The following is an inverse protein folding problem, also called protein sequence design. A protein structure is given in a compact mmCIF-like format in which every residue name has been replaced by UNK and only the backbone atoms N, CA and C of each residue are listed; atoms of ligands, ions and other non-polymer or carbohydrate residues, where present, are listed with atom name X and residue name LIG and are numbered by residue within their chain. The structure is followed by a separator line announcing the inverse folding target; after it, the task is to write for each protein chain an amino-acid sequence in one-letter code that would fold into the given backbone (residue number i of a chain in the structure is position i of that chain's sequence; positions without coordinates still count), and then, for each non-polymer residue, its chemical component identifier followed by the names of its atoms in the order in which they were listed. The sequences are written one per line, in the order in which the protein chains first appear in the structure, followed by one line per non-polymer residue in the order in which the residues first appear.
data_IF_975325658676
#
_entry.id   IF_975325658676
#
_cell.length_a   1.000
_cell.length_b   1.000
_cell.length_c   1.000
_cell.angle_alpha   90.00
_cell.angle_beta   90.00
_cell.angle_gamma   90.00
#
_symmetry.space_group_name_H-M   'P 1'
#
loop_
_entity.id
_entity.type
_entity.pdbx_description
1 polymer ?
#
# COMPACT_ATOMS: atom_id res chain seq x y z
N UNK A 1 -12.11 4.73 -25.79
CA UNK A 1 -11.51 4.11 -24.65
C UNK A 1 -12.93 4.45 -24.35
N UNK A 2 -13.29 3.05 -23.44
CA UNK A 2 -14.13 3.76 -22.40
C UNK A 2 -13.94 2.88 -20.68
N UNK A 3 -14.87 2.90 -19.90
CA UNK A 3 -14.95 2.57 -18.62
C UNK A 3 -15.75 1.44 -18.78
N UNK A 4 -15.11 -0.36 -18.01
CA UNK A 4 -15.67 -1.05 -17.97
C UNK A 4 -17.49 -1.09 -17.09
N UNK A 5 -17.91 -1.78 -17.18
CA UNK A 5 -19.74 -1.72 -16.43
C UNK A 5 -19.39 -1.90 -15.04
N UNK A 6 -18.17 -2.61 -14.56
CA UNK A 6 -18.27 -3.34 -13.14
C UNK A 6 -17.46 -2.44 -12.40
N UNK A 7 -16.95 -1.11 -13.02
CA UNK A 7 -16.45 -0.20 -12.44
C UNK A 7 -17.19 1.23 -12.74
N UNK A 8 -17.71 1.38 -13.71
CA UNK A 8 -19.12 2.56 -14.01
C UNK A 8 -20.20 2.48 -13.20
N UNK A 9 -20.93 1.29 -13.07
CA UNK A 9 -21.63 0.73 -12.26
C UNK A 9 -21.76 0.73 -11.01
N UNK A 10 -20.23 0.47 -10.08
CA UNK A 10 -20.04 0.25 -9.17
C UNK A 10 -20.43 1.44 -8.01
N UNK A 11 -21.13 0.76 -6.81
CA UNK A 11 -21.41 2.20 -5.81
C UNK A 11 -20.58 2.64 -5.61
N UNK A 12 -19.39 2.14 -5.15
CA UNK A 12 -18.12 2.54 -4.59
C UNK A 12 -16.60 1.63 -4.85
N UNK A 13 -15.89 2.48 -4.88
CA UNK A 13 -14.43 1.73 -5.01
C UNK A 13 -13.71 1.65 -4.06
N UNK A 14 -12.87 0.53 -3.86
CA UNK A 14 -11.93 0.43 -3.11
C UNK A 14 -10.67 -0.08 -3.92
N UNK A 15 -9.84 1.16 -3.66
CA UNK A 15 -8.44 1.23 -4.42
C UNK A 15 -7.07 0.58 -3.78
N UNK A 16 -6.48 -0.40 -4.64
CA UNK A 16 -5.35 -0.71 -3.85
C UNK A 16 -4.11 -0.80 -4.77
N UNK A 17 -3.30 0.10 -4.45
CA UNK A 17 -2.11 0.19 -5.35
C UNK A 17 -0.94 -0.38 -4.66
N UNK A 18 0.26 -0.15 -5.28
CA UNK A 18 1.68 -1.14 -4.85
C UNK A 18 2.65 0.10 -4.45
N UNK A 19 3.41 0.00 -3.65
CA UNK A 19 4.17 1.11 -2.97
C UNK A 19 5.75 1.01 -4.41
N UNK A 20 5.70 1.60 -4.98
CA UNK A 20 7.14 1.51 -5.81
C UNK A 20 6.77 2.58 -6.49
N UNK A 21 8.24 2.56 -7.46
CA UNK A 21 8.55 3.99 -8.62
C UNK A 21 7.84 3.66 -9.76
N UNK A 22 8.10 4.43 -10.79
CA UNK A 22 7.48 4.17 -12.08
C UNK A 22 8.49 5.38 -12.92
N UNK A 23 9.41 4.54 -14.09
CA UNK A 23 10.20 4.93 -14.79
C UNK A 23 9.79 5.90 -16.20
N UNK A 24 8.63 6.60 -15.81
CA UNK A 24 7.88 6.93 -16.98
C UNK A 24 6.63 8.43 -16.11
N UNK A 25 6.94 7.90 -14.84
CA UNK A 25 5.55 9.23 -14.21
C UNK A 25 5.90 9.54 -13.24
N UNK A 26 7.17 8.68 -12.32
CA UNK A 26 7.84 8.98 -11.23
C UNK A 26 7.11 8.14 -10.28
N UNK A 27 6.19 8.38 -9.75
CA UNK A 27 5.62 7.12 -9.01
C UNK A 27 4.38 6.29 -9.33
N UNK A 28 3.91 5.10 -9.45
CA UNK A 28 2.43 4.51 -9.54
C UNK A 28 1.64 3.96 -8.84
N UNK A 29 1.16 4.42 -7.84
CA UNK A 29 0.41 4.10 -6.69
C UNK A 29 -1.34 4.17 -7.03
N UNK A 30 -2.45 4.68 -6.57
CA UNK A 30 -3.72 4.50 -6.47
C UNK A 30 -4.01 5.32 -7.39
N UNK A 31 -3.72 6.46 -7.50
CA UNK A 31 -4.06 7.46 -9.30
C UNK A 31 -4.04 6.84 -10.59
N UNK A 32 -2.69 5.94 -10.61
CA UNK A 32 -2.24 5.59 -12.06
C UNK A 32 -3.11 3.73 -11.86
N UNK A 33 -3.94 3.46 -11.22
CA UNK A 33 -4.48 2.28 -11.24
C UNK A 33 -6.34 2.92 -11.88
N UNK A 34 -6.63 3.96 -11.45
CA UNK A 34 -7.30 4.73 -12.10
C UNK A 34 -7.10 5.06 -13.95
N UNK A 35 -5.98 5.10 -14.22
CA UNK A 35 -5.71 5.41 -15.66
C UNK A 35 -5.62 3.44 -16.50
N UNK A 36 -5.37 2.74 -15.15
CA UNK A 36 -5.32 1.54 -15.75
C UNK A 36 -6.89 1.13 -15.74
N UNK A 37 -7.58 1.47 -15.48
CA UNK A 37 -8.90 1.42 -15.83
C UNK A 37 -9.60 1.40 -16.84
N UNK A 38 -9.26 2.00 -17.74
CA UNK A 38 -9.69 2.66 -19.12
C UNK A 38 -9.61 1.46 -20.01
N UNK A 39 -10.32 0.91 -20.85
CA UNK A 39 -10.31 0.06 -21.77
C UNK A 39 -10.66 0.08 -23.06
N UNK A 40 -9.80 -0.57 -23.82
CA UNK A 40 -10.12 -0.32 -25.38
C UNK A 40 -9.91 -1.43 -26.08
N UNK A 41 -11.30 -1.64 -26.96
CA UNK A 41 -10.79 -3.16 -27.90
C UNK A 41 -10.06 -2.58 -28.96
N UNK A 42 -9.06 -3.13 -29.68
CA UNK A 42 -8.60 -3.03 -30.82
C UNK A 42 -9.15 -3.15 -31.90
N UNK A 43 -9.39 -3.18 -33.47
CA UNK A 43 -9.96 -3.37 -34.18
C UNK A 43 -10.31 -5.03 -34.36
N UNK A 44 -9.41 -5.66 -33.93
CA UNK A 44 -9.34 -6.87 -34.42
C UNK A 44 -8.89 -8.02 -32.83
N UNK A 45 -9.83 -7.76 -31.77
CA UNK A 45 -9.88 -9.12 -30.69
C UNK A 45 -8.87 -9.38 -30.44
N UNK A 46 -7.44 -8.56 -30.56
CA UNK A 46 -6.14 -9.47 -29.92
C UNK A 46 -6.37 -8.73 -28.88
N UNK A 47 -6.39 -9.21 -27.31
CA UNK A 47 -6.05 -8.95 -26.19
C UNK A 47 -5.22 -7.61 -25.52
N UNK A 48 -5.03 -6.50 -26.39
CA UNK A 48 -4.06 -5.54 -25.67
C UNK A 48 -5.08 -4.21 -25.41
N UNK A 49 -4.90 -4.19 -23.76
CA UNK A 49 -5.48 -2.50 -23.51
C UNK A 49 -4.44 -1.85 -23.37
N UNK A 50 -4.47 -0.78 -24.56
CA UNK A 50 -3.94 -0.10 -25.01
C UNK A 50 -4.88 1.40 -24.64
N UNK A 51 -5.55 1.39 -24.15
CA UNK A 51 -6.81 2.27 -23.90
C UNK A 51 -6.22 3.28 -23.62
N UNK A 52 -5.27 3.83 -22.87
CA UNK A 52 -4.49 5.01 -22.35
C UNK A 52 -3.67 5.97 -23.51
N UNK A 53 -2.92 5.12 -24.07
CA UNK A 53 -2.33 5.50 -25.13
C UNK A 53 -3.22 5.37 -26.29
N UNK A 54 -4.44 5.28 -26.62
CA UNK A 54 -5.22 5.21 -27.61
C UNK A 54 -6.55 6.49 -27.46
N UNK A 55 -5.88 6.65 -26.01
CA UNK A 55 -7.08 8.11 -25.99
C UNK A 55 -6.22 9.30 -25.26
N UNK A 56 -4.94 9.06 -25.82
CA UNK A 56 -4.08 10.41 -25.79
C UNK A 56 -3.23 10.83 -24.48
N UNK A 57 -3.78 10.11 -23.06
CA UNK A 57 -3.64 10.14 -22.21
C UNK A 57 -1.76 10.29 -21.45
N UNK A 58 -1.19 9.30 -21.76
CA UNK A 58 0.36 9.14 -21.98
C UNK A 58 0.82 10.28 -21.55
N UNK A 59 1.29 11.28 -22.59
CA UNK A 59 1.55 12.61 -22.57
C UNK A 59 1.45 13.48 -21.03
N UNK A 60 0.38 13.33 -20.57
CA UNK A 60 -0.34 14.13 -19.51
C UNK A 60 -0.03 13.44 -18.49
N UNK A 61 0.41 12.44 -17.98
CA UNK A 61 0.45 11.93 -16.99
C UNK A 61 2.14 11.60 -16.34
N UNK A 62 2.92 11.22 -17.89
CA UNK A 62 4.76 11.07 -17.82
C UNK A 62 4.88 12.75 -16.54
N UNK A 63 6.06 12.38 -16.44
CA UNK A 63 6.97 13.04 -16.11
C UNK A 63 7.97 13.78 -16.89
N UNK A 64 7.35 13.91 -18.56
CA UNK A 64 8.52 14.58 -19.32
C UNK A 64 7.48 14.86 -20.53
N UNK A 65 8.30 16.20 -20.26
CA UNK A 65 7.74 16.81 -22.08
C UNK A 65 7.71 16.65 -23.54
N UNK A 66 8.33 15.50 -23.54
CA UNK A 66 8.93 15.07 -24.66
C UNK A 66 8.63 13.49 -24.63
N UNK A 67 7.59 12.95 -24.90
CA UNK A 67 7.17 12.13 -24.42
C UNK A 67 7.21 10.85 -25.62
N UNK A 68 8.53 10.06 -25.68
CA UNK A 68 8.51 9.16 -26.95
C UNK A 68 9.25 7.48 -26.23
N UNK A 69 8.27 6.81 -26.56
CA UNK A 69 8.46 5.39 -25.95
C UNK A 69 10.09 4.73 -26.44
N UNK A 70 10.82 4.36 -25.60
CA UNK A 70 12.40 4.09 -25.64
C UNK A 70 13.40 4.93 -25.50
N UNK A 71 12.67 6.46 -25.00
CA UNK A 71 13.78 7.33 -25.07
C UNK A 71 14.68 7.52 -23.59
N UNK A 72 15.86 7.67 -23.61
CA UNK A 72 16.34 8.17 -22.34
C UNK A 72 15.62 9.64 -21.72
N UNK A 73 15.22 9.75 -20.65
CA UNK A 73 14.71 10.32 -19.56
C UNK A 73 14.90 11.08 -18.51
N UNK A 74 14.97 12.46 -19.00
CA UNK A 74 15.03 13.45 -18.04
C UNK A 74 14.22 13.81 -16.46
N UNK A 75 14.39 13.32 -16.15
CA UNK A 75 12.92 13.57 -14.72
C UNK A 75 13.09 15.15 -14.11
N UNK A 76 14.20 15.96 -14.18
CA UNK A 76 13.95 17.16 -13.45
C UNK A 76 13.26 18.45 -14.89
N UNK A 77 12.71 17.38 -15.95
CA UNK A 77 11.89 18.10 -17.74
C UNK A 77 10.43 18.36 -16.99
N UNK A 78 10.04 17.71 -16.38
CA UNK A 78 8.53 18.25 -15.97
C UNK A 78 8.47 19.44 -15.67
N UNK A 79 8.03 20.46 -15.90
CA UNK A 79 7.91 22.09 -14.95
C UNK A 79 6.35 21.03 -14.05
N UNK A 80 6.81 21.79 -13.03
CA UNK A 80 5.55 22.16 -12.03
C UNK A 80 4.20 22.88 -12.41
N UNK A 81 3.42 22.94 -11.95
CA UNK A 81 2.26 23.94 -12.66
C UNK A 81 1.84 23.67 -14.14
N UNK A 82 1.57 22.28 -14.55
CA UNK A 82 1.05 21.78 -15.56
C UNK A 82 -0.09 21.08 -15.30
N UNK A 83 -0.79 21.14 -16.39
CA UNK A 83 -2.00 20.01 -16.67
C UNK A 83 -1.71 18.84 -16.18
N UNK A 84 -2.46 17.51 -15.59
CA UNK A 84 -2.00 16.61 -15.42
C UNK A 84 -3.86 15.71 -15.01
N UNK A 85 -3.91 14.74 -16.28
CA UNK A 85 -4.83 13.76 -16.61
C UNK A 85 -5.25 12.90 -15.47
N UNK A 86 -4.12 12.60 -14.68
CA UNK A 86 -4.34 12.11 -13.45
C UNK A 86 -5.67 12.41 -12.83
N UNK A 87 -5.29 13.80 -12.56
CA UNK A 87 -6.50 14.74 -11.54
C UNK A 87 -8.30 14.95 -11.93
N UNK A 88 -7.79 14.52 -13.37
CA UNK A 88 -9.25 14.29 -13.81
C UNK A 88 -10.11 12.91 -13.44
N UNK A 89 -9.11 11.95 -14.02
CA UNK A 89 -9.56 10.06 -13.64
C UNK A 89 -9.72 10.31 -11.99
N UNK A 90 -9.16 11.28 -11.09
CA UNK A 90 -9.21 10.91 -9.67
C UNK A 90 -10.66 11.66 -9.39
N UNK A 91 -11.71 12.74 -9.74
CA UNK A 91 -12.27 13.68 -9.96
C UNK A 91 -13.51 13.11 -10.63
N UNK A 92 -13.45 12.18 -11.37
CA UNK A 92 -14.55 11.85 -12.30
C UNK A 92 -15.39 10.65 -11.60
N UNK A 93 -16.61 10.68 -11.67
CA UNK A 93 -17.73 9.90 -10.92
C UNK A 93 -17.84 8.39 -11.28
N UNK A 94 -17.46 8.07 -12.07
CA UNK A 94 -17.52 6.27 -12.80
C UNK A 94 -16.44 6.01 -12.39
N UNK A 95 -15.03 6.98 -11.99
CA UNK A 95 -13.69 6.40 -11.41
C UNK A 95 -13.23 6.88 -10.03
N UNK A 96 -12.57 7.68 -10.08
CA UNK A 96 -12.17 8.11 -8.23
C UNK A 96 -13.20 8.40 -7.77
N UNK A 97 -14.17 9.45 -7.87
CA UNK A 97 -14.77 10.03 -6.71
C UNK A 97 -15.53 9.16 -6.20
N UNK A 98 -15.82 7.82 -6.78
CA UNK A 98 -16.79 7.09 -5.44
C UNK A 98 -15.77 6.23 -4.75
N UNK A 99 -14.50 6.68 -4.65
CA UNK A 99 -13.57 5.55 -3.98
C UNK A 99 -13.72 5.90 -2.20
N UNK A 100 -14.17 4.85 -1.26
CA UNK A 100 -14.64 5.45 -0.23
C UNK A 100 -12.98 5.03 0.54
N UNK A 101 -11.72 3.95 -0.38
CA UNK A 101 -10.93 3.64 0.61
C UNK A 101 -9.70 3.35 -0.31
N UNK A 102 -8.39 3.98 -0.16
CA UNK A 102 -7.29 3.81 -0.54
C UNK A 102 -6.61 3.03 0.33
N UNK A 103 -5.98 1.62 -0.56
CA UNK A 103 -4.48 0.90 0.31
C UNK A 103 -3.29 1.05 -0.48
N UNK A 104 -2.14 0.95 -0.13
CA UNK A 104 -1.00 1.09 -0.33
C UNK A 104 -0.29 -0.27 0.11
N UNK A 105 -0.27 -2.07 -0.86
CA UNK A 105 0.36 -2.13 -0.35
C UNK A 105 2.22 -2.23 -0.66
N UNK A 106 2.89 -2.31 0.44
CA UNK A 106 4.33 -1.90 0.75
C UNK A 106 4.73 -2.98 1.43
N UNK A 107 4.73 -4.30 1.71
CA UNK A 107 5.10 -5.60 2.03
C UNK A 107 6.36 -6.00 1.43
N UNK A 108 6.48 -5.75 0.05
CA UNK A 108 7.91 -5.14 -0.61
C UNK A 108 7.55 -4.61 -1.92
N UNK A 109 8.23 -3.76 -1.81
CA UNK A 109 8.35 -2.48 -2.40
C UNK A 109 9.57 -2.73 -3.76
N UNK A 110 9.16 -2.22 -4.76
CA UNK A 110 10.26 -2.31 -5.94
C UNK A 110 10.36 -1.38 -6.40
N UNK A 111 11.56 -1.28 -7.29
CA UNK A 111 12.22 -0.07 -7.41
C UNK A 111 11.54 1.05 -9.01
N UNK A 112 10.12 0.33 -9.81
CA UNK A 112 10.12 0.37 -10.62
C UNK A 112 8.96 -0.72 -11.10
N UNK A 113 8.12 -0.17 -12.21
CA UNK A 113 6.62 -1.14 -12.33
C UNK A 113 7.53 -2.36 -13.02
N UNK A 114 8.17 -2.42 -13.63
CA UNK A 114 8.73 -3.69 -14.75
C UNK A 114 10.31 -4.33 -13.93
N UNK A 115 10.44 -4.34 -12.69
CA UNK A 115 11.57 -4.78 -11.21
C UNK A 115 10.96 -6.16 -10.66
N UNK A 116 11.69 -7.04 -11.42
CA UNK A 116 11.66 -8.31 -10.49
C UNK A 116 12.45 -8.33 -9.28
N UNK A 117 11.32 -8.23 -8.30
CA UNK A 117 12.14 -8.27 -6.41
C UNK A 117 13.23 -9.18 -6.46
N UNK A 118 14.46 -8.49 -6.10
CA UNK A 118 15.55 -9.39 -5.33
C UNK A 118 16.03 -8.47 -3.84
N UNK A 119 17.21 -9.87 -3.37
CA UNK A 119 17.29 -9.11 -1.96
C UNK A 119 17.89 -7.50 -2.05
N UNK A 120 18.81 -6.74 -3.01
CA UNK A 120 19.34 -5.75 -3.03
C UNK A 120 18.56 -4.36 -3.28
N UNK A 121 17.08 -4.94 -3.07
CA UNK A 121 15.92 -4.12 -3.00
C UNK A 121 15.33 -3.57 -2.09
N UNK A 122 15.64 -4.24 -0.87
CA UNK A 122 15.66 -4.24 0.72
C UNK A 122 15.48 -2.72 1.04
N UNK A 123 15.10 -2.41 1.86
CA UNK A 123 14.67 -0.62 2.02
C UNK A 123 15.94 -0.53 3.09
N UNK A 124 17.01 0.42 2.99
CA UNK A 124 17.66 0.83 3.81
C UNK A 124 17.41 1.44 5.14
N UNK A 125 16.42 2.65 4.58
CA UNK A 125 14.99 3.59 5.83
C UNK A 125 14.11 2.29 6.86
N UNK A 126 14.50 1.00 6.55
CA UNK A 126 14.02 -0.11 7.26
C UNK A 126 14.83 -1.26 7.90
N UNK A 127 16.02 -0.51 8.23
CA UNK A 127 17.18 -1.51 8.42
C UNK A 127 17.63 -2.37 7.72
N UNK A 128 17.92 -2.36 5.80
CA UNK A 128 17.80 -3.34 5.09
C UNK A 128 17.08 -4.71 5.09
N UNK A 129 15.76 -4.18 5.46
CA UNK A 129 14.86 -5.19 5.15
C UNK A 129 13.58 -4.52 4.14
N UNK A 130 12.24 -5.45 3.95
CA UNK A 130 11.21 -5.25 3.11
C UNK A 130 10.42 -3.90 4.31
N UNK A 131 9.85 -3.08 3.60
CA UNK A 131 9.40 -2.33 4.13
C UNK A 131 7.75 -2.84 5.06
N UNK A 132 7.66 -3.86 4.70
CA UNK A 132 6.47 -5.06 5.48
C UNK A 132 5.37 -3.82 6.04
N UNK A 133 4.91 -3.22 5.24
CA UNK A 133 3.89 -1.81 5.71
C UNK A 133 2.76 -1.85 5.10
N UNK A 134 1.38 -1.85 5.04
CA UNK A 134 0.29 -1.63 4.96
C UNK A 134 -0.21 0.19 4.91
N UNK A 135 -0.28 0.87 3.89
CA UNK A 135 -0.76 2.21 3.82
C UNK A 135 -2.28 2.15 4.00
N UNK A 136 -3.24 2.72 4.73
CA UNK A 136 -4.59 3.10 4.40
C UNK A 136 -5.15 4.35 4.64
N UNK A 137 -5.99 4.70 3.78
CA UNK A 137 -6.49 6.40 4.40
C UNK A 137 -7.81 6.18 3.40
N UNK A 138 -8.52 7.64 3.54
CA UNK A 138 -10.13 8.08 3.29
C UNK A 138 -9.55 8.79 2.30
N UNK A 139 -8.62 9.64 1.78
CA UNK A 139 -8.10 10.97 1.06
C UNK A 139 -6.64 10.35 0.09
N UNK A 140 -7.35 10.32 -1.16
CA UNK A 140 -5.77 9.78 -1.99
C UNK A 140 -5.13 10.70 -2.17
N UNK A 141 -4.97 12.20 -2.18
CA UNK A 141 -3.57 12.72 -2.19
C UNK A 141 -2.89 12.58 -1.27
N UNK A 142 -3.61 12.97 0.32
CA UNK A 142 -2.74 12.32 1.11
C UNK A 142 -1.85 11.04 1.44
N UNK A 143 -2.32 10.00 1.18
CA UNK A 143 -2.05 8.74 0.98
C UNK A 143 -0.71 8.67 0.08
N UNK A 144 -0.74 9.05 -1.17
CA UNK A 144 0.04 9.13 -2.16
C UNK A 144 1.07 10.43 -1.80
N UNK A 145 1.10 11.26 -0.99
CA UNK A 145 1.80 11.91 -0.69
C UNK A 145 2.63 11.76 0.34
N UNK A 146 2.45 10.35 1.10
CA UNK A 146 3.07 10.10 2.23
C UNK A 146 4.00 9.00 1.31
N UNK A 147 2.76 7.95 0.75
CA UNK A 147 4.03 7.30 0.29
C UNK A 147 5.23 7.25 -0.66
N UNK A 148 4.53 8.85 -1.36
CA UNK A 148 5.87 9.40 -2.36
C UNK A 148 6.92 10.01 -1.32
N UNK A 149 6.69 10.13 -0.21
CA UNK A 149 7.84 10.78 0.74
C UNK A 149 8.69 9.22 1.33
N UNK A 150 8.44 8.33 1.32
CA UNK A 150 8.81 7.38 1.32
C UNK A 150 9.58 6.84 0.77
N UNK A 151 9.17 6.48 -0.69
CA UNK A 151 9.79 6.40 -2.09
C UNK A 151 11.13 7.30 -2.39
N UNK A 152 10.74 9.14 -2.05
CA UNK A 152 11.75 9.85 -2.43
C UNK A 152 12.96 9.74 -1.69
N UNK A 153 13.00 8.70 0.26
CA UNK A 153 13.96 9.24 0.83
C UNK A 153 14.56 7.81 0.71
N UNK A 154 14.34 6.76 -0.05
CA UNK A 154 14.30 5.64 0.18
C UNK A 154 15.56 5.17 -1.05
N UNK A 155 17.30 5.18 -0.54
CA UNK A 155 18.00 4.62 -2.03
C UNK A 155 17.92 3.30 -2.45
N UNK A 156 17.50 3.79 -3.92
CA UNK A 156 17.29 2.78 -4.96
C UNK A 156 16.18 3.05 -5.59
N UNK A 157 15.50 3.97 -5.14
CA UNK A 157 14.18 4.66 -6.18
C UNK A 157 14.36 5.92 -6.91
N UNK A 158 15.71 5.72 -7.69
CA UNK A 158 16.32 7.03 -8.10
C UNK A 158 15.39 7.59 -9.73
N UNK A 159 13.91 6.60 -9.65
CA UNK A 159 12.72 7.26 -10.59
C UNK A 159 12.09 8.68 -9.88
N UNK A 160 12.20 8.55 -8.85
CA UNK A 160 11.13 9.32 -7.75
C UNK A 160 11.89 10.69 -7.40
N UNK A 161 12.10 11.39 -8.50
CA UNK A 161 12.87 12.87 -8.07
C UNK A 161 12.15 13.80 -8.79
N UNK A 162 12.72 15.35 -8.68
CA UNK A 162 12.11 15.98 -10.00
C UNK A 162 10.41 16.69 -9.34
N UNK A 163 9.89 16.75 -10.08
CA UNK A 163 8.84 17.15 -10.10
C UNK A 163 7.31 15.95 -10.05
N UNK A 164 7.56 15.20 -9.54
CA UNK A 164 6.32 14.01 -9.74
C UNK A 164 5.40 13.90 -9.29
N UNK A 165 5.21 14.86 -8.32
CA UNK A 165 4.06 15.19 -7.28
C UNK A 165 3.14 16.46 -8.17
N UNK A 166 3.87 16.92 -9.09
CA UNK A 166 2.63 17.64 -9.95
C UNK A 166 1.69 17.49 -9.62
N UNK A 167 1.01 16.41 -9.83
CA UNK A 167 -0.63 16.14 -10.32
C UNK A 167 -0.97 15.96 -8.94
N UNK A 168 -0.26 15.63 -7.61
CA UNK A 168 -0.79 15.40 -6.21
C UNK A 168 -0.99 17.36 -5.55
N UNK A 169 -0.17 18.00 -6.12
CA UNK A 169 -0.03 19.47 -5.96
C UNK A 169 -1.45 20.10 -6.74
N UNK A 170 -1.67 19.67 -7.96
CA UNK A 170 -2.84 20.01 -9.04
C UNK A 170 -3.90 19.70 -8.00
N UNK A 171 -4.03 18.31 -7.64
CA UNK A 171 -5.16 17.51 -7.22
C UNK A 171 -5.68 18.10 -6.04
N UNK A 172 -4.69 18.64 -5.01
CA UNK A 172 -5.09 19.55 -3.63
C UNK A 172 -5.48 20.53 -3.89
N UNK A 173 -5.40 21.04 -4.73
CA UNK A 173 -6.10 22.92 -5.49
C UNK A 173 -6.55 22.50 -6.21
N UNK A 174 -7.37 21.39 -6.57
CA UNK A 174 -8.26 21.54 -8.08
C UNK A 174 -9.06 22.23 -8.39
N UNK A 175 -9.54 23.46 -7.64
CA UNK A 175 -10.79 24.26 -7.41
C UNK A 175 -10.10 25.48 -7.63
N UNK A 176 -8.53 25.55 -7.51
CA UNK A 176 -7.52 26.28 -8.32
C UNK A 176 -6.21 25.97 -8.48
N UNK A 177 -6.19 25.54 -9.37
CA UNK A 177 -5.07 24.63 -9.76
C UNK A 177 -3.78 25.23 -10.15
N UNK A 178 -2.44 25.30 -9.25
CA UNK A 178 -1.47 26.13 -9.66
C UNK A 178 -0.74 26.10 -11.23
N UNK A 179 -1.60 24.85 -12.15
CA UNK A 179 -1.14 25.24 -13.70
C UNK A 179 -2.81 26.13 -14.40
N UNK A 180 -3.15 26.69 -13.48
CA UNK A 180 -4.06 27.47 -14.07
C UNK A 180 -5.42 26.73 -14.56
N UNK A 181 -5.50 25.53 -14.73
CA UNK A 181 -5.97 24.37 -15.33
C UNK A 181 -7.62 24.49 -14.63
N UNK A 182 -8.40 24.34 -15.56
CA UNK A 182 -10.63 24.14 -14.93
C UNK A 182 -10.49 23.05 -14.68
N UNK A 183 -10.43 21.75 -13.89
CA UNK A 183 -10.85 20.65 -13.67
C UNK A 183 -12.15 20.26 -13.79
N UNK A 184 -12.71 19.72 -15.02
CA UNK A 184 -14.49 19.82 -15.09
C UNK A 184 -14.14 18.13 -15.94
N UNK A 185 -14.40 16.67 -15.02
CA UNK A 185 -14.08 15.73 -15.53
C UNK A 185 -15.52 15.24 -16.39
N UNK A 186 -16.71 15.96 -15.65
CA UNK A 186 -17.99 15.68 -16.01
C UNK A 186 -18.26 16.83 -17.25
N UNK A 187 -17.12 17.20 -17.48
CA UNK A 187 -18.17 18.32 -18.75
C UNK A 187 -19.49 18.83 -18.36
N UNK A 188 -19.64 19.62 -16.95
CA UNK A 188 -21.41 19.70 -16.76
C UNK A 188 -21.34 21.15 -16.22
N UNK A 189 -19.66 21.33 -16.56
CA UNK A 189 -19.77 23.34 -15.78
C UNK A 189 -19.85 23.33 -14.73
N UNK A 190 -19.26 22.24 -13.94
CA UNK A 190 -19.03 22.24 -12.17
C UNK A 190 -17.26 21.78 -12.38
N UNK A 191 -16.52 22.70 -12.03
CA UNK A 191 -15.35 22.44 -11.34
C UNK A 191 -15.10 21.45 -10.09
N UNK A 192 -14.38 20.87 -10.27
CA UNK A 192 -13.35 20.26 -9.47
C UNK A 192 -13.55 20.78 -7.79
N UNK A 193 -14.16 20.51 -6.75
CA UNK A 193 -13.13 21.24 -5.78
C UNK A 193 -11.79 20.14 -5.39
N UNK A 194 -11.20 20.74 -4.64
CA UNK A 194 -9.75 19.91 -3.99
C UNK A 194 -10.15 18.62 -3.55
N UNK A 195 -9.23 18.01 -3.85
CA UNK A 195 -9.85 16.28 -4.11
C UNK A 195 -8.74 15.61 -2.50
N UNK A 196 -7.91 16.41 -1.52
CA UNK A 196 -7.24 16.27 -1.09
C UNK A 196 -6.50 16.75 -0.33
N UNK A 197 -5.22 16.68 0.57
CA UNK A 197 -4.40 17.15 1.08
C UNK A 197 -3.10 16.61 0.91
N UNK A 198 -2.31 17.42 -0.14
CA UNK A 198 -0.99 17.34 -0.21
C UNK A 198 -0.04 18.16 0.67
N UNK A 199 1.07 17.22 1.44
CA UNK A 199 2.25 17.69 2.12
C UNK A 199 3.34 16.84 2.18
N UNK A 200 4.53 17.48 2.30
CA UNK A 200 5.55 16.42 2.86
C UNK A 200 6.07 16.70 4.71
N UNK A 201 6.52 15.46 4.46
CA UNK A 201 6.87 15.59 5.78
C UNK A 201 8.19 16.44 6.29
N UNK A 202 8.49 16.48 7.68
CA UNK A 202 9.13 18.03 7.94
C UNK A 202 10.68 16.87 7.57
N UNK A 203 11.23 16.30 7.94
CA UNK A 203 12.13 15.17 7.53
C UNK A 203 11.76 13.76 7.51
N UNK A 204 13.18 12.95 6.72
CA UNK A 204 12.96 11.40 6.49
C UNK A 204 13.27 10.83 8.20
N UNK A 205 13.85 11.11 9.30
CA UNK A 205 13.84 10.45 10.49
C UNK A 205 12.44 10.79 11.25
N UNK A 206 11.88 11.79 11.42
CA UNK A 206 10.90 12.18 12.08
C UNK A 206 9.64 11.75 11.49
N UNK A 207 9.35 11.72 9.75
CA UNK A 207 8.39 12.04 9.18
C UNK A 207 7.40 12.53 9.84
N UNK A 208 7.47 13.49 9.75
CA UNK A 208 5.86 14.34 10.55
C UNK A 208 5.11 15.02 9.87
N UNK A 209 4.07 15.34 9.97
CA UNK A 209 3.28 16.42 9.11
C UNK A 209 2.37 17.33 9.55
N UNK A 210 2.16 17.96 9.40
CA UNK A 210 1.14 19.11 9.86
C UNK A 210 0.45 19.06 11.45
N UNK A 211 -0.74 18.14 10.74
CA UNK A 211 -1.24 17.72 12.74
C UNK A 211 0.11 16.73 13.48
N UNK A 212 0.83 16.02 12.82
CA UNK A 212 2.10 14.99 13.79
C UNK A 212 2.60 16.15 14.34
N UNK A 213 2.88 17.70 13.76
CA UNK A 213 3.95 19.09 14.55
C UNK A 213 2.86 19.88 15.41
N UNK A 214 1.10 19.52 14.98
CA UNK A 214 0.30 20.77 15.73
C UNK A 214 0.09 22.03 15.18
N UNK A 215 0.94 22.05 13.50
CA UNK A 215 0.98 23.13 13.13
C UNK A 215 -0.31 23.53 12.33
N UNK A 216 -1.13 22.74 12.58
CA UNK A 216 -2.64 23.29 11.41
C UNK A 216 -3.10 21.53 11.26
N UNK A 217 -4.64 22.22 10.33
CA UNK A 217 -5.12 21.06 9.26
C UNK A 217 -4.51 20.37 8.64
N UNK A 218 -4.56 18.96 8.98
CA UNK A 218 -3.49 18.44 7.63
C UNK A 218 -3.45 17.09 7.40
N UNK A 219 -2.21 16.27 6.91
CA UNK A 219 -2.10 15.21 7.21
C UNK A 219 -1.39 14.47 8.76
N UNK A 220 -2.29 13.44 9.13
CA UNK A 220 -1.23 12.69 10.42
C UNK A 220 -0.79 11.42 9.71
N UNK A 221 0.25 11.01 9.89
CA UNK A 221 0.55 9.61 10.01
C UNK A 221 0.36 8.81 11.23
N UNK A 222 -0.14 7.97 11.30
CA UNK A 222 0.16 7.04 12.26
C UNK A 222 0.13 5.75 11.97
N UNK A 223 1.46 5.26 12.77
CA UNK A 223 1.80 4.14 12.47
C UNK A 223 1.32 2.99 13.68
N UNK A 224 0.71 2.37 13.38
CA UNK A 224 -0.60 1.14 13.82
C UNK A 224 0.48 -0.40 14.02
N UNK A 225 0.62 -0.18 15.53
CA UNK A 225 1.68 -1.32 15.46
C UNK A 225 2.59 -0.82 16.84
N UNK A 226 3.12 0.73 16.75
CA UNK A 226 3.99 0.94 17.89
C UNK A 226 3.15 1.73 18.84
N UNK A 227 3.33 0.91 19.98
CA UNK A 227 2.83 1.73 21.17
C UNK A 227 2.77 2.83 21.84
N UNK A 228 1.64 3.77 21.47
CA UNK A 228 2.05 5.04 21.97
C UNK A 228 1.88 4.89 23.11
N UNK A 229 3.44 5.10 23.87
CA UNK A 229 3.96 5.50 25.15
C UNK A 229 3.05 6.67 25.68
N UNK A 230 2.07 6.99 26.63
CA UNK A 230 2.81 7.57 28.11
C UNK A 230 1.10 7.20 28.99
N UNK A 231 2.02 6.52 29.63
CA UNK A 231 1.83 6.92 31.64
C UNK A 231 2.40 5.84 32.60
N UNK A 232 2.57 5.74 33.58
CA UNK A 232 3.20 5.24 34.18
C UNK A 232 2.17 4.34 35.30
N UNK A 233 1.91 3.46 35.16
CA UNK A 233 0.65 2.97 36.13
C UNK A 233 1.53 1.00 36.31
N UNK A 234 2.12 1.22 37.74
CA UNK A 234 2.09 -0.29 38.34
C UNK A 234 1.13 -0.74 38.11
N UNK A 235 1.56 -2.28 38.07
CA UNK A 235 0.55 -3.35 37.45
C UNK A 235 0.24 -3.79 36.75
N UNK A 236 0.89 -4.42 35.60
CA UNK A 236 0.80 -5.73 34.74
C UNK A 236 1.25 -6.56 34.69
N UNK A 237 0.22 -7.66 34.49
CA UNK A 237 0.47 -8.90 34.95
C UNK A 237 1.01 -9.09 33.32
N UNK A 238 1.66 -10.08 33.25
CA UNK A 238 2.27 -10.45 32.07
C UNK A 238 1.31 -10.35 30.52
N UNK A 239 1.49 -9.59 29.43
CA UNK A 239 0.62 -9.73 28.25
C UNK A 239 1.21 -10.45 27.43
N UNK A 240 0.18 -11.35 26.87
CA UNK A 240 0.98 -12.71 25.69
C UNK A 240 1.95 -12.07 25.10
N UNK A 241 3.52 -12.05 25.46
CA UNK A 241 4.19 -11.34 24.82
C UNK A 241 4.65 -11.26 23.23
N UNK A 242 4.38 -12.07 22.20
CA UNK A 242 4.75 -12.47 20.79
C UNK A 242 4.41 -14.08 20.98
N UNK A 243 3.73 -13.75 19.38
CA UNK A 243 4.37 -15.66 18.77
C UNK A 243 5.38 -15.12 17.36
N UNK A 244 6.05 -16.38 17.31
CA UNK A 244 7.65 -16.07 16.68
C UNK A 244 7.42 -17.51 15.98
N UNK A 245 7.72 -17.77 14.59
CA UNK A 245 8.25 -19.09 14.07
C UNK A 245 9.63 -18.61 13.53
N UNK A 246 10.44 -19.85 14.01
CA UNK A 246 11.78 -20.45 13.03
C UNK A 246 11.59 -21.75 12.50
N UNK A 247 12.21 -21.90 11.06
CA UNK A 247 12.67 -20.78 10.43
C UNK A 247 11.68 -19.84 9.66
N UNK A 248 11.76 -19.04 9.34
CA UNK A 248 10.73 -18.52 8.73
C UNK A 248 11.24 -17.74 7.18
N UNK A 249 11.36 -17.61 5.70
CA UNK A 249 10.24 -19.06 5.33
C UNK A 249 10.62 -20.03 5.95
N UNK A 250 9.89 -21.12 5.79
CA UNK A 250 10.08 -22.89 5.89
C UNK A 250 9.98 -23.70 5.09
N UNK A 251 10.17 -25.21 4.93
CA UNK A 251 10.17 -25.59 4.26
C UNK A 251 10.45 -27.21 5.13
N UNK A 252 9.51 -27.82 5.05
CA UNK A 252 7.90 -28.01 5.31
C UNK A 252 7.59 -27.68 6.43
N UNK A 253 8.40 -27.61 7.47
CA UNK A 253 8.30 -27.83 8.65
C UNK A 253 8.43 -26.34 9.37
N UNK A 254 8.00 -25.47 10.49
CA UNK A 254 8.37 -24.49 11.76
C UNK A 254 7.79 -24.50 12.71
N UNK A 255 8.87 -24.15 13.81
CA UNK A 255 8.59 -24.27 15.43
C UNK A 255 8.22 -22.39 15.43
N UNK A 256 6.85 -23.12 15.87
CA UNK A 256 5.77 -21.29 16.73
C UNK A 256 6.45 -21.56 18.49
N UNK A 257 7.15 -20.45 18.70
CA UNK A 257 7.16 -20.06 19.95
C UNK A 257 6.01 -19.40 20.31
N UNK A 258 5.76 -19.32 21.53
CA UNK A 258 4.86 -18.43 22.00
C UNK A 258 4.94 -18.98 24.04
N UNK A 259 4.15 -17.45 24.46
CA UNK A 259 4.67 -16.84 25.76
C UNK A 259 2.96 -17.38 26.63
N UNK A 260 2.56 -18.21 27.46
CA UNK A 260 1.57 -17.81 28.62
C UNK A 260 1.71 -17.19 29.64
N UNK A 261 1.08 -16.53 30.00
CA UNK A 261 1.81 -15.20 31.38
C UNK A 261 0.93 -16.03 32.53
N UNK A 262 -0.36 -16.62 32.72
CA UNK A 262 -0.66 -16.93 33.65
C UNK A 262 -1.14 -18.56 33.31
N UNK A 263 -2.12 -19.36 34.07
CA UNK A 263 -2.82 -20.45 33.75
C UNK A 263 -4.27 -20.02 33.30
N UNK A 264 -4.45 -20.73 31.93
CA UNK A 264 -5.42 -20.08 31.06
C UNK A 264 -5.60 -21.14 29.92
N UNK A 265 -6.97 -21.40 29.43
CA UNK A 265 -7.05 -22.06 28.05
C UNK A 265 -6.53 -21.16 27.07
N UNK A 266 -5.67 -22.27 26.64
CA UNK A 266 -4.77 -21.90 25.19
C UNK A 266 -5.18 -22.29 23.89
N UNK A 267 -5.49 -21.94 22.76
CA UNK A 267 -5.40 -22.29 21.54
C UNK A 267 -4.77 -21.74 20.40
N UNK A 268 -4.14 -22.59 19.64
CA UNK A 268 -3.41 -22.22 18.67
C UNK A 268 -3.97 -22.38 17.18
N UNK A 269 -4.37 -21.80 16.26
CA UNK A 269 -4.89 -21.95 14.93
C UNK A 269 -3.87 -21.92 13.90
N UNK A 270 -3.95 -22.33 12.91
CA UNK A 270 -3.79 -21.59 11.54
C UNK A 270 -4.63 -21.79 10.32
N UNK A 271 -4.31 -20.44 9.41
CA UNK A 271 -5.33 -20.05 8.84
C UNK A 271 -4.23 -19.99 7.37
N UNK A 272 -5.49 -19.95 6.05
CA UNK A 272 -4.81 -19.52 4.87
C UNK A 272 -4.87 -18.02 4.24
N UNK A 273 -5.02 -17.67 3.68
CA UNK A 273 -4.81 -16.19 3.15
C UNK A 273 -6.30 -16.28 2.80
N UNK A 274 -7.61 -17.31 2.72
CA UNK A 274 -8.89 -16.96 2.56
C UNK A 274 -9.99 -17.04 3.70
N UNK A 275 -9.07 -17.02 4.82
CA UNK A 275 -9.48 -17.07 6.24
C UNK A 275 -9.77 -18.55 7.17
N UNK A 276 -9.62 -19.63 5.86
CA UNK A 276 -10.09 -20.94 6.25
C UNK A 276 -9.20 -21.63 7.23
N UNK A 277 -9.91 -22.36 8.25
CA UNK A 277 -9.17 -22.61 9.29
C UNK A 277 -7.92 -23.85 8.82
N UNK A 278 -7.13 -24.08 8.55
CA UNK A 278 -6.49 -25.01 8.04
C UNK A 278 -5.99 -25.85 8.98
N UNK A 279 -5.21 -26.00 9.88
CA UNK A 279 -4.83 -26.63 11.44
C UNK A 279 -4.99 -26.04 12.49
N UNK A 280 -5.32 -26.95 13.64
CA UNK A 280 -5.34 -26.81 14.51
C UNK A 280 -4.20 -27.47 15.88
N UNK A 281 -3.35 -26.26 16.32
CA UNK A 281 -2.15 -27.44 16.79
C UNK A 281 -2.34 -27.49 18.51
N UNK A 282 -3.02 -26.29 19.30
CA UNK A 282 -3.04 -26.64 20.57
C UNK A 282 -4.51 -26.03 20.58
N UNK A 283 -5.33 -26.87 22.06
CA UNK A 283 -6.30 -26.83 22.76
C UNK A 283 -6.32 -27.19 24.02
N UNK A 284 -5.18 -26.95 25.15
CA UNK A 284 -5.38 -26.89 26.09
C UNK A 284 -5.20 -26.00 27.12
N UNK A 285 -5.68 -25.97 28.20
CA UNK A 285 -5.37 -25.39 29.71
C UNK A 285 -3.20 -25.32 29.54
N UNK A 286 -2.87 -24.96 29.92
CA UNK A 286 -1.04 -24.63 29.80
C UNK A 286 -1.53 -23.46 30.94
N UNK A 287 -0.23 -23.88 31.60
CA UNK A 287 0.49 -23.33 32.99
C UNK A 287 1.36 -21.55 32.00
N UNK A 288 1.58 -21.13 33.38
CA UNK A 288 2.61 -20.02 33.13
C UNK A 288 3.90 -20.46 32.09
N UNK A 289 4.45 -19.99 31.17
CA UNK A 289 5.34 -20.38 30.28
C UNK A 289 5.98 -20.02 29.44
N UNK A 290 7.11 -20.76 28.47
CA UNK A 290 7.30 -20.58 26.79
C UNK A 290 7.33 -21.75 26.62
N UNK A 291 6.24 -21.85 25.42
CA UNK A 291 5.93 -23.17 24.25
C UNK A 291 6.39 -22.96 22.95
N UNK A 292 6.86 -24.34 22.79
CA UNK A 292 7.48 -25.01 21.38
C UNK A 292 6.64 -25.50 20.52
N UNK A 293 5.92 -25.22 19.68
CA UNK A 293 4.78 -26.39 18.76
C UNK A 293 5.62 -26.20 17.39
N UNK A 294 5.79 -27.37 16.80
CA UNK A 294 6.05 -27.89 15.41
C UNK A 294 4.91 -27.50 14.93
N UNK A 295 4.25 -27.15 13.44
CA UNK A 295 3.77 -27.00 12.36
C UNK A 295 4.69 -27.80 11.23
N UNK A 296 3.79 -28.67 10.87
CA UNK A 296 4.72 -29.92 9.21
C UNK A 296 4.18 -29.08 8.20
N UNK A 297 3.57 -28.38 8.17
CA UNK A 297 3.02 -27.73 7.00
C UNK A 297 2.02 -28.58 6.47
N UNK A 298 1.39 -29.53 6.95
CA UNK A 298 -0.22 -29.94 6.44
C UNK A 298 -1.51 -29.35 6.89
N UNK A 299 -2.22 -29.84 6.32
CA UNK A 299 -3.52 -29.21 6.36
C UNK A 299 -4.61 -30.68 6.38
N UNK A 300 -5.87 -30.43 6.95
CA UNK A 300 -6.94 -31.27 6.69
C UNK A 300 -6.83 -32.57 5.61
N UNK A 301 -6.90 -31.65 4.51
CA UNK A 301 -7.04 -32.06 3.38
C UNK A 301 -5.29 -32.89 2.79
N UNK A 302 -4.17 -32.74 3.47
CA UNK A 302 -3.01 -33.04 3.30
C UNK A 302 -1.72 -31.88 2.88
N UNK A 303 -1.01 -31.88 2.23
CA UNK A 303 0.35 -31.20 2.11
C UNK A 303 -0.43 -29.86 2.26
N UNK A 304 0.03 -28.79 2.56
CA UNK A 304 -0.47 -27.18 2.56
C UNK A 304 0.18 -26.88 0.93
N UNK A 305 0.09 -26.15 0.49
CA UNK A 305 0.80 -25.43 -0.36
C UNK A 305 1.59 -24.17 -0.45
N UNK A 306 2.66 -23.82 -1.03
CA UNK A 306 3.73 -22.53 -0.76
C UNK A 306 2.59 -21.62 -0.97
N UNK A 307 2.86 -20.94 0.22
CA UNK A 307 1.87 -19.44 0.35
C UNK A 307 1.94 -18.86 1.73
N UNK A 308 1.27 -17.89 1.87
CA UNK A 308 1.33 -17.28 3.60
C UNK A 308 -0.06 -17.92 4.37
N UNK A 309 0.37 -18.19 5.55
CA UNK A 309 -0.36 -18.68 6.55
C UNK A 309 -0.13 -18.05 7.86
N UNK A 310 -0.97 -18.05 8.62
CA UNK A 310 -1.66 -16.55 9.77
C UNK A 310 -1.43 -18.17 11.14
N UNK A 311 -1.15 -17.80 11.88
CA UNK A 311 -0.98 -18.46 13.32
C UNK A 311 -1.34 -17.53 13.94
N UNK A 312 -2.60 -17.90 14.86
CA UNK A 312 -3.43 -17.18 15.53
C UNK A 312 -3.93 -18.09 17.04
N UNK A 313 -3.22 -17.51 17.97
CA UNK A 313 -3.34 -17.72 18.90
C UNK A 313 -4.23 -16.94 20.15
N UNK A 314 -4.92 -17.77 21.06
CA UNK A 314 -6.09 -16.76 21.94
C UNK A 314 -5.52 -17.50 23.37
N UNK A 315 -5.61 -16.57 24.16
CA UNK A 315 -5.21 -17.40 25.84
C UNK A 315 -5.57 -16.00 26.36
N UNK A 316 -6.21 -16.24 27.67
CA UNK A 316 -6.54 -15.37 28.71
C UNK A 316 -7.20 -14.31 27.89
N UNK A 317 -7.89 -14.26 26.87
CA UNK A 317 -8.74 -13.26 26.30
C UNK A 317 -8.12 -12.32 25.30
N UNK A 318 -6.58 -12.52 25.52
CA UNK A 318 -5.65 -11.76 24.28
C UNK A 318 -5.88 -12.94 23.20
N UNK A 319 -5.96 -12.20 21.73
CA UNK A 319 -5.52 -12.57 20.36
C UNK A 319 -4.15 -11.90 19.81
N UNK A 320 -3.29 -12.98 19.24
CA UNK A 320 -2.79 -12.37 18.61
C UNK A 320 -2.35 -13.11 17.25
N UNK A 321 -2.07 -13.01 16.41
CA UNK A 321 -1.66 -13.50 14.62
C UNK A 321 -0.76 -12.99 14.36
N UNK A 322 -0.36 -14.20 13.89
CA UNK A 322 1.34 -14.13 13.24
C UNK A 322 1.63 -15.19 11.64
N UNK A 323 2.11 -13.75 10.61
CA UNK A 323 2.54 -14.62 9.22
C UNK A 323 3.30 -15.42 9.42
N UNK A 324 3.47 -16.24 8.66
CA UNK A 324 4.10 -16.91 8.44
C UNK A 324 4.34 -17.72 6.95
N UNK A 325 5.42 -17.56 6.02
CA UNK A 325 5.64 -18.27 4.55
C UNK A 325 6.32 -19.69 4.96
N UNK A 326 5.26 -19.75 4.04
CA UNK A 326 5.69 -22.03 3.92
C UNK A 326 6.03 -21.62 2.29
N UNK A 327 7.57 -22.76 1.76
CA UNK A 327 7.86 -22.65 0.47
C UNK A 327 8.08 -24.08 0.35
N UNK A 328 7.58 -24.96 -0.72
CA UNK A 328 8.02 -26.30 -0.70
C UNK A 328 8.55 -26.40 -2.22
#
# INVERSE_FOLDING_TARGET
AYVPTCVSEAKYLINMGQLKGHNLAGITLNAKNLFGAIMSYPPNNIAQSSAPKNAGLHPYVCVHADFHFGGHWDFDKRDMDTYNALVDLMGYEPLGAKTMLFFIDGLYSAPDQSTELKKEHKWKSFADDWPNSIFMSQDLVAIESVCLDFLRHEPGHEWVRGNVDNYLHEAALANDAPSGTVYDPEQDGTPLSSLGVHEHWNNAVDRKYSRNLGTGDGIELIIAGSQTTVQDESERSPKLTAIRNYPNPFNPSTTITYTVPHRCQVSLHIYNLTGERVALLVHTLQDAGTFYIEWDGRTTSGPAPSGFYFAHLVAAGDHVIHQMMLLR
#
